data_IF_862487408913
#
_entry.id   IF_862487408913
#
_cell.length_a   1.000
_cell.length_b   1.000
_cell.length_c   1.000
_cell.angle_alpha   90.00
_cell.angle_beta   90.00
_cell.angle_gamma   90.00
#
_symmetry.space_group_name_H-M   'P 1'
#
loop_
_entity.id
_entity.type
_entity.pdbx_description
1 polymer ?
#
# COMPACT_ATOMS: atom_id res chain seq x y z
N UNK A 1 -2.75 1.89 50.99
CA UNK A 1 -1.32 2.65 50.84
C UNK A 1 -0.55 1.49 50.06
N UNK A 2 -0.59 2.10 48.59
CA UNK A 2 0.78 2.40 47.79
C UNK A 2 1.26 1.33 47.15
N UNK A 3 1.90 1.66 45.97
CA UNK A 3 2.45 2.76 44.85
C UNK A 3 2.06 1.70 43.55
N UNK A 4 1.15 2.28 43.09
CA UNK A 4 1.36 1.79 41.20
C UNK A 4 2.32 2.47 40.57
N UNK A 5 3.02 1.65 40.43
CA UNK A 5 4.86 2.25 39.46
C UNK A 5 4.18 2.79 38.19
N UNK A 6 3.67 4.18 38.18
CA UNK A 6 3.50 4.39 36.51
C UNK A 6 4.93 4.78 36.32
N UNK A 7 4.98 3.89 34.83
CA UNK A 7 6.86 3.57 34.02
C UNK A 7 6.74 5.40 33.72
N UNK A 8 7.49 5.48 33.96
CA UNK A 8 8.28 7.60 33.53
C UNK A 8 8.44 7.08 32.33
N UNK A 9 8.18 7.42 30.75
CA UNK A 9 8.11 7.15 29.72
C UNK A 9 8.94 8.66 29.41
N UNK A 10 9.83 8.56 28.64
CA UNK A 10 10.55 9.88 28.29
C UNK A 10 10.73 10.07 26.96
N UNK A 11 10.98 11.13 26.14
CA UNK A 11 10.75 11.79 25.01
C UNK A 11 11.69 10.91 24.26
N UNK A 12 13.00 10.19 24.61
CA UNK A 12 13.91 9.41 23.84
C UNK A 12 13.52 8.30 23.49
N UNK A 13 12.35 7.21 24.45
CA UNK A 13 12.28 6.01 24.44
C UNK A 13 11.21 6.14 23.54
N UNK A 14 10.69 7.17 22.79
CA UNK A 14 9.70 7.42 21.48
C UNK A 14 10.13 7.56 20.50
N UNK A 15 12.08 8.13 20.72
CA UNK A 15 12.39 8.10 19.23
C UNK A 15 13.01 6.73 19.03
N UNK A 16 13.01 5.79 20.08
CA UNK A 16 13.14 4.10 19.70
C UNK A 16 12.52 4.12 18.77
N UNK A 17 12.32 4.01 17.62
CA UNK A 17 11.45 3.34 16.98
C UNK A 17 11.54 1.90 16.89
N UNK A 18 10.68 1.20 17.18
CA UNK A 18 10.35 -0.64 17.28
C UNK A 18 9.50 0.00 16.02
N UNK A 19 10.26 0.01 15.12
CA UNK A 19 10.02 -0.51 13.76
C UNK A 19 9.60 -2.32 13.95
N UNK A 20 8.47 -2.32 13.95
CA UNK A 20 8.10 -4.17 13.61
C UNK A 20 8.98 -4.57 12.80
N UNK A 21 9.67 -5.47 12.92
CA UNK A 21 11.01 -6.08 12.09
C UNK A 21 10.84 -6.72 11.22
N UNK A 22 9.43 -7.37 11.50
CA UNK A 22 8.18 -7.66 10.49
C UNK A 22 7.30 -6.31 10.23
N UNK A 23 7.62 -5.47 8.96
CA UNK A 23 6.71 -5.16 8.14
C UNK A 23 6.07 -6.17 7.25
N UNK A 24 4.84 -6.64 8.39
CA UNK A 24 3.62 -7.42 7.97
C UNK A 24 3.77 -7.06 6.25
N UNK A 25 4.59 -7.62 5.25
CA UNK A 25 4.51 -7.59 4.18
C UNK A 25 3.16 -7.54 3.64
N UNK A 26 2.59 -6.26 2.59
CA UNK A 26 1.54 -6.63 2.47
C UNK A 26 0.97 -8.13 1.80
N UNK A 27 0.42 -8.59 2.23
CA UNK A 27 0.41 -10.05 2.45
C UNK A 27 -0.47 -10.56 0.65
N UNK A 28 0.28 -11.01 -0.35
CA UNK A 28 -0.30 -10.79 -1.29
C UNK A 28 -2.15 -11.34 -1.34
N UNK A 29 -3.52 -10.79 -1.25
CA UNK A 29 -4.41 -11.14 -1.04
C UNK A 29 -4.48 -12.58 -2.30
N UNK A 30 -5.07 -13.75 -1.63
CA UNK A 30 -5.22 -14.80 -2.58
C UNK A 30 -6.43 -14.80 -3.68
N UNK A 31 -6.41 -13.57 -4.33
CA UNK A 31 -7.21 -13.04 -5.08
C UNK A 31 -6.87 -14.12 -6.16
N UNK A 32 -7.62 -14.80 -7.20
CA UNK A 32 -7.65 -15.35 -8.70
C UNK A 32 -7.26 -14.53 -9.30
N UNK A 33 -6.17 -13.81 -8.85
CA UNK A 33 -5.39 -13.03 -9.91
C UNK A 33 -4.60 -13.78 -11.26
N UNK A 34 -4.34 -15.03 -10.54
CA UNK A 34 -2.91 -15.67 -11.35
C UNK A 34 -3.15 -15.81 -13.21
N UNK A 35 -4.60 -15.17 -13.46
CA UNK A 35 -5.10 -15.29 -15.10
C UNK A 35 -5.56 -14.09 -15.91
N UNK A 36 -5.67 -12.56 -14.74
CA UNK A 36 -6.26 -11.44 -15.17
C UNK A 36 -5.46 -11.09 -16.32
N UNK A 37 -6.25 -11.07 -17.27
CA UNK A 37 -5.16 -10.39 -18.67
C UNK A 37 -5.53 -8.59 -18.40
N UNK A 38 -4.28 -7.72 -17.86
CA UNK A 38 -4.73 -6.45 -17.87
C UNK A 38 -3.55 -5.96 -19.43
N UNK A 39 -4.59 -4.78 -20.11
CA UNK A 39 -3.97 -4.24 -21.01
C UNK A 39 -3.30 -3.50 -21.08
N UNK A 40 -1.84 -3.96 -21.72
CA UNK A 40 -0.52 -3.20 -21.55
C UNK A 40 -0.56 -2.06 -21.20
N UNK A 41 -1.11 -1.18 -22.11
CA UNK A 41 -1.28 0.51 -21.94
C UNK A 41 -1.30 0.10 -20.49
N UNK A 42 -2.44 -0.21 -19.83
CA UNK A 42 -2.46 0.14 -18.28
C UNK A 42 -1.45 -0.03 -17.25
N UNK A 43 -0.44 -1.36 -17.40
CA UNK A 43 0.38 -1.55 -16.84
C UNK A 43 1.34 -0.47 -16.82
N UNK A 44 1.83 -0.20 -18.19
CA UNK A 44 2.42 1.06 -18.44
C UNK A 44 2.65 2.06 -17.97
N UNK A 45 1.11 2.97 -17.70
CA UNK A 45 0.48 3.64 -17.44
C UNK A 45 0.86 3.68 -15.53
N UNK A 46 0.53 2.70 -14.82
CA UNK A 46 0.72 2.40 -13.75
C UNK A 46 2.20 2.68 -13.23
N UNK A 47 3.21 1.44 -14.35
CA UNK A 47 4.47 1.55 -13.94
C UNK A 47 4.99 2.80 -13.90
N UNK A 48 4.89 3.77 -14.70
CA UNK A 48 5.01 5.46 -15.07
C UNK A 48 4.82 6.27 -13.93
N UNK A 49 3.85 5.91 -12.78
CA UNK A 49 3.57 6.58 -11.79
C UNK A 49 3.70 5.64 -10.33
N UNK A 50 4.87 4.88 -10.44
CA UNK A 50 5.33 4.38 -9.15
C UNK A 50 5.49 5.62 -7.78
N UNK A 51 5.31 4.58 -6.68
CA UNK A 51 5.47 5.23 -5.46
C UNK A 51 7.17 4.17 -4.94
N UNK A 52 7.94 5.20 -4.87
CA UNK A 52 9.33 5.22 -4.15
C UNK A 52 9.31 4.67 -2.91
N UNK A 53 8.79 5.25 -1.97
CA UNK A 53 8.37 5.49 -0.58
C UNK A 53 9.63 6.52 -0.24
N UNK A 54 10.00 7.62 -1.15
CA UNK A 54 10.88 8.78 -1.11
C UNK A 54 10.40 9.59 0.40
N UNK A 55 11.06 10.03 0.96
CA UNK A 55 10.66 11.11 2.09
C UNK A 55 9.73 12.69 1.38
N UNK A 56 10.11 13.04 0.44
CA UNK A 56 9.49 13.75 -0.28
C UNK A 56 8.54 13.39 -1.47
N UNK A 57 7.93 12.27 -1.57
CA UNK A 57 6.54 11.47 -1.72
C UNK A 57 5.62 11.64 -1.35
N UNK A 58 4.34 12.45 -1.49
CA UNK A 58 3.10 12.17 -0.63
C UNK A 58 2.09 10.59 -1.36
N UNK A 59 2.37 10.22 -0.35
CA UNK A 59 1.41 8.81 -0.29
C UNK A 59 -0.21 9.04 -0.54
N UNK A 60 -0.70 10.16 -0.13
CA UNK A 60 -1.97 10.48 0.00
C UNK A 60 -1.99 11.01 -1.95
N UNK A 61 -1.70 11.72 -2.28
CA UNK A 61 -0.94 12.28 -3.67
C UNK A 61 -1.27 10.59 -4.92
N UNK A 62 0.05 9.86 -3.99
CA UNK A 62 -0.31 8.87 -4.86
C UNK A 62 -1.51 7.70 -4.85
N UNK A 63 -1.40 7.45 -3.51
CA UNK A 63 -3.17 7.11 -4.37
C UNK A 63 -4.40 7.55 -4.86
N UNK A 64 -4.22 9.01 -4.91
CA UNK A 64 -5.28 9.72 -5.60
C UNK A 64 -5.27 9.09 -7.03
N UNK A 65 -3.81 9.10 -7.46
CA UNK A 65 -3.61 8.79 -8.94
C UNK A 65 -3.44 7.76 -9.10
N UNK A 66 -3.04 6.57 -8.58
CA UNK A 66 -3.77 5.20 -8.91
C UNK A 66 -5.30 4.83 -8.52
N UNK A 67 -6.14 5.72 -8.19
CA UNK A 67 -7.41 5.22 -8.15
C UNK A 67 -7.69 5.79 -9.46
N UNK A 68 -7.53 7.15 -9.47
CA UNK A 68 -7.85 7.53 -10.90
C UNK A 68 -7.37 6.76 -12.18
N UNK A 69 -6.07 6.44 -12.08
CA UNK A 69 -5.70 5.49 -13.51
C UNK A 69 -6.55 4.19 -13.62
N UNK A 70 -7.02 3.61 -11.93
CA UNK A 70 -7.53 2.60 -11.63
C UNK A 70 -9.13 2.57 -12.29
N UNK A 71 -9.50 4.10 -12.25
CA UNK A 71 -11.11 4.42 -12.88
C UNK A 71 -10.93 4.13 -14.03
N UNK A 72 -9.46 4.66 -15.12
CA UNK A 72 -10.44 4.61 -16.18
C UNK A 72 -9.92 3.22 -17.51
N UNK A 73 -10.04 2.24 -16.81
CA UNK A 73 -10.42 0.81 -16.89
C UNK A 73 -11.31 0.25 -16.11
N UNK A 74 -12.44 -0.28 -17.05
CA UNK A 74 -13.24 -1.53 -16.74
C UNK A 74 -13.00 -2.60 -17.32
N UNK A 75 -12.85 -3.29 -17.04
CA UNK A 75 -12.82 -5.21 -17.09
C UNK A 75 -13.79 -5.79 -16.45
N UNK A 76 -14.57 -6.26 -17.61
CA UNK A 76 -15.41 -7.24 -17.35
C UNK A 76 -15.45 -8.63 -16.36
N UNK A 77 -15.90 -9.08 -15.98
CA UNK A 77 -15.64 -10.34 -15.19
C UNK A 77 -15.16 -10.28 -13.63
N UNK A 78 -14.26 -9.28 -13.57
CA UNK A 78 -13.52 -9.52 -12.88
C UNK A 78 -13.83 -8.97 -11.12
N UNK A 79 -13.88 -9.19 -9.96
CA UNK A 79 -14.26 -8.46 -9.00
C UNK A 79 -13.75 -7.55 -8.79
N UNK A 80 -14.15 -5.87 -8.56
CA UNK A 80 -13.51 -4.67 -8.70
C UNK A 80 -12.45 -4.61 -7.19
N UNK A 81 -12.90 -5.21 -6.34
CA UNK A 81 -11.35 -5.11 -5.38
C UNK A 81 -10.34 -6.06 -5.64
N UNK A 82 -11.02 -7.52 -6.50
CA UNK A 82 -9.47 -7.99 -6.72
C UNK A 82 -8.33 -7.27 -7.79
N UNK A 83 -9.28 -7.03 -8.95
CA UNK A 83 -8.38 -6.13 -9.77
C UNK A 83 -8.24 -5.03 -9.10
N UNK A 84 -8.42 -4.03 -8.12
CA UNK A 84 -7.87 -2.82 -7.49
C UNK A 84 -6.62 -3.57 -6.55
N UNK A 85 -6.37 -4.29 -5.65
CA UNK A 85 -5.75 -4.75 -4.80
C UNK A 85 -4.19 -5.63 -5.62
N UNK A 86 -5.07 -6.15 -7.02
CA UNK A 86 -3.60 -6.68 -7.77
C UNK A 86 -2.75 -5.15 -8.62
N UNK A 87 -3.81 -4.32 -9.00
CA UNK A 87 -3.38 -3.16 -9.91
C UNK A 87 -2.24 -2.28 -9.22
N UNK A 88 -2.93 -2.18 -7.66
CA UNK A 88 -1.88 -1.45 -6.17
C UNK A 88 -0.76 -1.96 -6.11
N UNK A 89 -0.37 -3.41 -6.47
CA UNK A 89 0.76 -3.98 -6.54
C UNK A 89 1.96 -3.60 -7.36
N UNK A 90 1.26 -3.82 -8.62
CA UNK A 90 2.38 -2.95 -9.31
C UNK A 90 2.54 -1.30 -9.66
N UNK A 91 2.15 -0.64 -8.22
CA UNK A 91 2.50 1.14 -8.52
C UNK A 91 3.20 1.17 -7.31
N UNK A 92 4.07 0.26 -6.59
CA UNK A 92 5.01 0.12 -5.57
C UNK A 92 5.87 -0.42 -5.89
#
# INVERSE_FOLDING_TARGET
MADEHRHRVTLEDYSSSSVPQFLTSIARPEVQAHNINYPYSLIHLIQGNLFHGLPNEDPYAHLATYIEMYNTVKIAGIPNDAMRLSLFSFSL
#
